data_IF_188759276766
#
_entry.id   IF_188759276766
#
_cell.length_a   1.000
_cell.length_b   1.000
_cell.length_c   1.000
_cell.angle_alpha   90.00
_cell.angle_beta   90.00
_cell.angle_gamma   90.00
#
_symmetry.space_group_name_H-M   'P 1'
#
loop_
_entity.id
_entity.type
_entity.pdbx_description
1 polymer ?
#
# COMPACT_ATOMS: atom_id res chain seq x y z
N UNK A 1 26.19 -13.11 13.29
CA UNK A 1 25.46 -11.74 13.10
C UNK A 1 25.90 -11.70 11.32
N UNK A 2 24.76 -12.64 10.21
CA UNK A 2 24.99 -12.41 8.90
C UNK A 2 23.92 -10.74 8.22
N UNK A 3 24.75 -9.54 8.42
CA UNK A 3 24.05 -8.59 8.46
C UNK A 3 23.22 -9.03 7.17
N UNK A 4 21.92 -8.75 6.88
CA UNK A 4 21.04 -9.25 5.53
C UNK A 4 20.47 -8.30 4.37
N UNK A 5 21.54 -7.59 4.26
CA UNK A 5 21.81 -6.27 3.57
C UNK A 5 22.11 -6.38 1.87
N UNK A 6 23.14 -7.92 1.94
CA UNK A 6 23.56 -7.85 0.67
C UNK A 6 22.76 -8.98 0.20
N UNK A 7 23.26 -9.02 -1.62
CA UNK A 7 22.63 -10.06 -2.21
C UNK A 7 23.83 -11.12 -2.03
N UNK A 8 23.30 -12.52 -1.46
CA UNK A 8 24.30 -13.41 -1.81
C UNK A 8 24.53 -13.76 -3.42
N UNK A 9 25.48 -14.40 -3.55
CA UNK A 9 25.95 -14.81 -5.41
C UNK A 9 26.21 -15.88 -5.28
N UNK A 10 25.71 -16.85 -5.82
CA UNK A 10 26.12 -18.02 -5.93
C UNK A 10 26.62 -18.70 -7.28
N UNK A 11 28.28 -18.51 -7.16
CA UNK A 11 28.74 -19.65 -8.70
C UNK A 11 28.43 -20.82 -9.07
N UNK A 12 27.55 -21.21 -10.03
CA UNK A 12 26.83 -22.17 -10.69
C UNK A 12 27.80 -22.19 -11.96
N UNK A 13 27.60 -23.47 -12.43
CA UNK A 13 27.72 -23.43 -14.05
C UNK A 13 26.16 -23.60 -14.81
N UNK A 14 26.70 -22.83 -15.12
CA UNK A 14 25.29 -22.61 -15.81
C UNK A 14 25.35 -23.04 -17.21
N UNK A 15 24.03 -23.52 -18.28
CA UNK A 15 23.98 -24.14 -19.54
C UNK A 15 24.47 -22.98 -20.11
N UNK A 16 25.32 -23.21 -21.86
CA UNK A 16 25.30 -21.91 -22.45
C UNK A 16 24.08 -21.51 -23.20
N UNK A 17 24.08 -20.99 -23.20
CA UNK A 17 22.06 -20.24 -24.29
C UNK A 17 21.57 -20.70 -23.27
N UNK A 18 19.95 -20.41 -24.16
CA UNK A 18 18.70 -20.46 -23.54
C UNK A 18 17.86 -19.36 -22.83
N UNK A 19 16.76 -19.31 -22.28
CA UNK A 19 16.00 -18.33 -21.78
C UNK A 19 16.48 -18.86 -19.93
N UNK A 20 17.41 -18.25 -19.72
CA UNK A 20 17.71 -18.21 -18.21
C UNK A 20 16.45 -17.21 -17.17
N UNK A 21 16.69 -16.06 -17.89
CA UNK A 21 15.64 -15.40 -17.30
C UNK A 21 14.28 -15.40 -17.25
N UNK A 22 13.88 -15.33 -15.70
CA UNK A 22 12.30 -15.37 -14.93
C UNK A 22 11.96 -16.98 -14.95
N UNK A 23 13.64 -18.19 -14.90
CA UNK A 23 13.74 -19.32 -14.74
C UNK A 23 13.62 -19.73 -12.83
N UNK A 24 12.94 -20.94 -12.61
CA UNK A 24 13.27 -20.65 -11.26
C UNK A 24 14.53 -21.66 -10.96
N UNK A 25 15.39 -21.78 -9.89
CA UNK A 25 16.54 -22.12 -9.74
C UNK A 25 15.92 -23.62 -8.44
N UNK A 26 16.02 -24.76 -8.14
CA UNK A 26 15.83 -25.87 -7.81
C UNK A 26 16.99 -26.90 -7.21
N UNK A 27 16.84 -26.47 -5.71
CA UNK A 27 18.52 -27.19 -5.47
C UNK A 27 18.18 -28.93 -5.43
N UNK A 28 18.75 -29.84 -5.98
CA UNK A 28 19.01 -31.13 -6.54
C UNK A 28 19.74 -32.08 -5.38
N UNK A 29 20.69 -31.35 -4.50
CA UNK A 29 21.41 -32.33 -3.65
C UNK A 29 20.89 -31.72 -2.09
N UNK A 30 22.25 -31.97 -1.39
CA UNK A 30 22.34 -31.40 -0.12
C UNK A 30 21.31 -31.28 0.80
N UNK A 31 21.38 -30.94 2.01
CA UNK A 31 20.56 -30.02 3.12
C UNK A 31 19.13 -29.69 2.52
N UNK A 32 19.37 -28.43 1.68
CA UNK A 32 18.70 -27.90 0.61
C UNK A 32 17.76 -28.69 -0.54
N UNK A 33 17.63 -30.12 -0.73
CA UNK A 33 17.00 -30.21 -1.80
C UNK A 33 15.77 -30.27 -1.88
N UNK A 34 15.23 -30.01 -2.85
CA UNK A 34 13.85 -29.84 -3.42
C UNK A 34 13.04 -28.38 -3.00
N UNK A 35 14.54 -27.56 -2.22
CA UNK A 35 14.02 -26.28 -2.17
C UNK A 35 14.49 -25.54 -3.72
N UNK A 36 13.20 -24.24 -4.08
CA UNK A 36 13.53 -23.08 -4.76
C UNK A 36 14.32 -22.23 -4.28
N UNK A 37 14.93 -21.28 -5.02
CA UNK A 37 15.94 -20.20 -4.75
C UNK A 37 15.56 -19.35 -5.61
N UNK A 38 15.38 -17.81 -5.32
CA UNK A 38 15.00 -16.92 -6.03
C UNK A 38 16.08 -15.94 -6.03
N UNK A 39 16.42 -16.21 -7.21
CA UNK A 39 17.70 -15.40 -8.00
C UNK A 39 17.13 -14.43 -8.41
N UNK A 40 17.84 -12.98 -8.28
CA UNK A 40 17.40 -11.96 -8.56
C UNK A 40 17.86 -11.42 -9.55
N UNK A 41 19.06 -11.78 -10.19
CA UNK A 41 20.22 -11.59 -11.11
C UNK A 41 20.68 -12.57 -11.55
N UNK A 42 21.57 -12.24 -12.59
CA UNK A 42 22.39 -13.15 -13.34
C UNK A 42 23.73 -12.58 -13.90
N UNK A 43 24.53 -13.26 -13.78
CA UNK A 43 25.64 -12.47 -14.21
C UNK A 43 26.99 -13.81 -14.78
N UNK A 44 27.06 -13.98 -16.51
CA UNK A 44 28.06 -14.68 -16.83
C UNK A 44 27.71 -16.06 -16.09
N UNK A 45 28.70 -16.98 -14.61
CA UNK A 45 28.33 -18.02 -14.31
C UNK A 45 27.54 -17.91 -12.65
N UNK A 46 27.07 -16.93 -12.64
CA UNK A 46 26.98 -15.91 -10.91
C UNK A 46 25.57 -15.96 -10.94
N UNK A 47 24.45 -16.60 -10.27
CA UNK A 47 23.20 -16.28 -9.73
C UNK A 47 23.73 -15.10 -7.91
N UNK A 48 22.51 -14.14 -8.25
CA UNK A 48 22.87 -13.19 -7.29
C UNK A 48 21.23 -13.37 -6.77
N UNK A 49 20.95 -13.98 -5.28
CA UNK A 49 20.27 -14.43 -4.35
C UNK A 49 19.83 -13.20 -3.50
N UNK A 50 18.41 -12.62 -3.57
CA UNK A 50 17.81 -11.53 -2.54
C UNK A 50 18.23 -12.18 -1.12
N UNK A 51 19.13 -11.33 -0.73
CA UNK A 51 19.63 -11.77 0.67
C UNK A 51 18.43 -11.05 1.73
N UNK A 52 17.89 -10.15 1.44
CA UNK A 52 16.69 -9.54 2.14
C UNK A 52 15.60 -10.15 2.49
N UNK A 53 15.23 -10.80 3.54
CA UNK A 53 13.84 -11.42 4.45
C UNK A 53 14.32 -12.41 4.84
N UNK A 54 13.63 -12.96 6.07
CA UNK A 54 13.54 -14.26 6.21
C UNK A 54 12.94 -15.31 5.45
N UNK A 55 11.99 -15.50 4.92
CA UNK A 55 11.99 -16.34 3.72
C UNK A 55 13.35 -16.49 3.08
N UNK A 56 14.41 -15.80 2.59
CA UNK A 56 15.34 -15.72 1.60
C UNK A 56 16.18 -16.71 2.34
N UNK A 57 16.73 -16.28 3.51
CA UNK A 57 17.71 -17.07 4.41
C UNK A 57 17.45 -18.18 4.64
N UNK A 58 15.97 -18.64 4.84
CA UNK A 58 15.42 -19.69 5.29
C UNK A 58 15.87 -21.14 3.97
N UNK A 59 15.74 -20.32 2.71
CA UNK A 59 15.66 -20.66 1.84
C UNK A 59 17.56 -21.38 1.75
N UNK A 60 18.28 -20.51 2.07
CA UNK A 60 19.85 -20.61 1.50
C UNK A 60 20.82 -21.16 2.63
N UNK A 61 19.53 -21.78 3.47
CA UNK A 61 20.12 -22.13 4.50
C UNK A 61 20.53 -23.79 4.67
N UNK A 62 21.69 -24.44 4.85
CA UNK A 62 22.19 -25.46 4.55
C UNK A 62 22.73 -25.81 2.61
N UNK A 63 22.67 -24.54 2.04
CA UNK A 63 23.01 -24.77 1.01
C UNK A 63 24.81 -24.73 1.13
N UNK A 64 25.42 -25.59 0.63
CA UNK A 64 27.20 -25.52 0.65
C UNK A 64 27.64 -25.99 -1.41
N UNK A 65 29.12 -25.64 -1.01
CA UNK A 65 29.93 -25.99 -2.26
C UNK A 65 29.78 -27.28 -2.82
N UNK A 66 29.09 -27.17 -3.87
CA UNK A 66 29.47 -28.52 -4.40
C UNK A 66 27.51 -29.06 -5.05
N UNK A 67 27.24 -28.40 -3.64
CA UNK A 67 25.33 -28.84 -4.18
C UNK A 67 24.57 -28.47 -5.93
N UNK A 68 24.43 -29.52 -6.06
CA UNK A 68 23.91 -29.53 -7.78
C UNK A 68 22.36 -28.56 -7.75
N UNK A 69 22.09 -27.69 -8.44
CA UNK A 69 20.82 -26.85 -8.95
C UNK A 69 20.35 -27.51 -9.97
N UNK A 70 18.88 -27.62 -10.24
CA UNK A 70 18.15 -27.31 -11.41
C UNK A 70 17.57 -26.20 -12.00
N UNK A 71 17.97 -25.42 -13.21
CA UNK A 71 17.52 -24.26 -13.61
C UNK A 71 16.13 -24.63 -15.16
N UNK A 72 15.15 -24.25 -14.50
CA UNK A 72 13.58 -24.72 -15.20
C UNK A 72 13.03 -23.22 -15.49
N UNK A 73 12.94 -23.10 -16.84
CA UNK A 73 12.06 -21.79 -17.52
C UNK A 73 10.89 -22.59 -17.63
N UNK A 74 10.00 -23.23 -17.42
CA UNK A 74 8.86 -23.89 -18.05
C UNK A 74 7.73 -22.63 -17.44
N UNK A 75 7.95 -22.22 -16.17
CA UNK A 75 6.58 -21.51 -15.53
C UNK A 75 6.57 -20.37 -16.67
N UNK A 76 8.08 -19.72 -16.55
CA UNK A 76 7.91 -18.40 -17.48
C UNK A 76 7.45 -18.51 -18.92
N UNK A 77 7.96 -19.85 -19.37
CA UNK A 77 7.66 -19.87 -20.90
C UNK A 77 6.24 -20.29 -20.98
N UNK A 78 5.75 -20.97 -19.92
CA UNK A 78 4.04 -20.63 -19.83
C UNK A 78 3.63 -19.50 -19.52
N UNK A 79 3.80 -18.74 -18.96
CA UNK A 79 3.22 -17.16 -18.24
C UNK A 79 3.56 -16.73 -19.60
N UNK A 80 4.49 -16.66 -20.65
CA UNK A 80 5.00 -15.57 -21.91
C UNK A 80 3.82 -16.41 -23.25
N UNK A 81 3.38 -17.57 -22.81
CA UNK A 81 2.67 -18.20 -23.75
C UNK A 81 0.56 -17.97 -23.46
N UNK A 82 1.06 -18.01 -22.06
CA UNK A 82 -0.49 -17.85 -21.67
C UNK A 82 -0.86 -16.28 -21.99
N UNK A 83 0.07 -15.39 -21.77
CA UNK A 83 -0.55 -13.69 -22.36
C UNK A 83 -0.53 -13.44 -23.71
N UNK A 84 0.34 -14.61 -24.84
CA UNK A 84 -0.33 -14.52 -25.87
C UNK A 84 -1.56 -14.83 -26.82
N UNK A 85 -2.08 -15.54 -26.07
CA UNK A 85 -3.28 -16.28 -26.41
C UNK A 85 -4.64 -15.92 -25.55
N UNK A 86 -4.08 -15.11 -24.30
CA UNK A 86 -5.02 -14.44 -23.47
C UNK A 86 -5.14 -13.07 -22.90
N UNK A 87 -5.21 -12.36 -24.12
CA UNK A 87 -5.09 -10.56 -23.66
C UNK A 87 -5.92 -10.21 -23.17
N UNK A 88 -5.67 -9.39 -22.17
CA UNK A 88 -6.48 -8.89 -21.14
C UNK A 88 -6.30 -7.42 -22.40
N UNK A 89 -7.64 -6.26 -21.31
CA UNK A 89 -8.01 -5.14 -22.48
C UNK A 89 -7.03 -4.27 -21.40
N UNK A 90 -5.68 -4.41 -20.44
CA UNK A 90 -4.49 -3.82 -20.18
C UNK A 90 -3.88 -3.18 -21.22
N UNK A 91 -3.55 -1.70 -20.91
CA UNK A 91 -2.61 -1.24 -22.04
C UNK A 91 -1.59 -1.89 -22.51
N UNK A 92 -1.02 -2.52 -20.99
CA UNK A 92 0.14 -3.11 -21.53
C UNK A 92 0.49 -4.54 -22.15
N UNK A 93 -0.60 -4.70 -22.51
CA UNK A 93 -0.77 -5.93 -23.93
C UNK A 93 -0.81 -5.26 -25.22
N UNK A 94 -1.29 -3.93 -25.81
CA UNK A 94 -1.61 -3.18 -26.32
C UNK A 94 -0.22 -3.43 -27.27
N UNK A 95 1.02 -3.87 -27.27
CA UNK A 95 1.75 -4.38 -28.23
C UNK A 95 1.88 -5.42 -28.61
N UNK A 96 0.65 -6.67 -28.33
CA UNK A 96 0.55 -7.43 -28.92
C UNK A 96 -0.82 -7.65 -29.90
N UNK A 97 -1.30 -6.29 -30.18
CA UNK A 97 -2.59 -5.98 -31.05
C UNK A 97 -1.97 -5.03 -32.22
N UNK A 98 -2.41 -5.25 -33.35
CA UNK A 98 -2.36 -4.51 -34.84
C UNK A 98 -3.65 -3.84 -34.83
N UNK A 99 -4.03 -2.52 -34.85
CA UNK A 99 -4.90 -1.57 -35.54
C UNK A 99 -6.24 -2.69 -34.14
N UNK A 100 -5.91 -2.43 -33.41
CA UNK A 100 -6.79 -2.70 -32.24
C UNK A 100 -7.45 -4.62 -31.94
N UNK A 101 -6.37 -5.10 -32.90
CA UNK A 101 -6.87 -6.88 -32.68
C UNK A 101 -5.63 -7.69 -32.82
N UNK A 102 -5.98 -8.53 -31.92
CA UNK A 102 -4.91 -9.65 -31.47
C UNK A 102 -4.24 -10.22 -32.74
N UNK A 103 -2.34 -10.34 -32.46
CA UNK A 103 -1.51 -10.68 -33.11
C UNK A 103 -1.98 -12.23 -33.71
N UNK A 104 -2.45 -12.88 -32.50
CA UNK A 104 -2.56 -14.44 -32.03
C UNK A 104 -3.78 -14.50 -31.81
N UNK A 105 -3.84 -15.97 -32.28
CA UNK A 105 -6.26 -16.38 -31.81
C UNK A 105 -6.23 -16.60 -30.21
N UNK A 106 -7.18 -15.75 -29.78
CA UNK A 106 -7.64 -15.73 -28.55
C UNK A 106 -8.17 -17.63 -28.50
N UNK A 107 -8.12 -17.30 -26.82
CA UNK A 107 -8.78 -18.29 -26.80
C UNK A 107 -9.55 -18.31 -25.08
N UNK A 108 -10.32 -19.01 -24.88
CA UNK A 108 -10.87 -18.25 -23.19
C UNK A 108 -9.84 -18.90 -22.11
N UNK A 109 -10.20 -17.80 -21.00
CA UNK A 109 -9.55 -17.78 -20.28
C UNK A 109 -9.93 -19.14 -19.26
N UNK A 110 -9.10 -20.14 -18.73
CA UNK A 110 -9.39 -21.13 -17.92
C UNK A 110 -10.08 -20.64 -16.66
N UNK A 111 -11.08 -20.92 -15.53
CA UNK A 111 -11.45 -20.16 -14.90
C UNK A 111 -10.56 -20.68 -13.26
N UNK A 112 -9.33 -21.62 -13.73
CA UNK A 112 -8.44 -21.99 -12.84
C UNK A 112 -7.39 -22.22 -13.22
N UNK A 113 -6.50 -21.13 -13.27
CA UNK A 113 -5.05 -20.92 -14.18
C UNK A 113 -3.95 -21.86 -13.20
N UNK A 114 -3.30 -22.73 -13.31
CA UNK A 114 -1.89 -23.04 -12.42
C UNK A 114 -0.47 -22.38 -12.33
N UNK A 115 -0.77 -21.71 -13.85
CA UNK A 115 0.11 -20.50 -14.00
C UNK A 115 0.04 -19.60 -13.39
N UNK A 116 -0.99 -18.43 -13.25
CA UNK A 116 -1.01 -17.17 -13.07
C UNK A 116 -1.90 -16.98 -12.14
N UNK A 117 -2.00 -18.21 -11.12
CA UNK A 117 -2.42 -18.30 -9.29
C UNK A 117 -3.82 -18.10 -9.60
N UNK A 118 -4.69 -17.87 -8.88
CA UNK A 118 -5.75 -17.95 -8.73
C UNK A 118 -6.64 -17.02 -9.16
N UNK A 119 -7.39 -16.96 -10.05
CA UNK A 119 -7.72 -15.86 -10.62
C UNK A 119 -9.15 -14.91 -9.92
N UNK A 120 -8.76 -13.52 -10.20
CA UNK A 120 -9.96 -12.89 -9.34
C UNK A 120 -11.48 -12.99 -9.66
N UNK A 121 -11.96 -13.65 -9.50
CA UNK A 121 -13.39 -14.26 -10.02
C UNK A 121 -14.33 -13.05 -9.32
N UNK A 122 -13.89 -12.82 -7.69
CA UNK A 122 -15.31 -12.26 -7.23
C UNK A 122 -15.78 -13.53 -6.25
N UNK A 123 -15.56 -15.00 -6.97
CA UNK A 123 -16.41 -15.70 -6.01
C UNK A 123 -15.79 -15.80 -4.91
N UNK A 124 -17.01 -15.46 -3.57
CA UNK A 124 -16.24 -16.15 -2.12
C UNK A 124 -17.87 -16.79 -1.26
N UNK A 125 -17.37 -17.36 -0.36
CA UNK A 125 -18.60 -17.19 0.93
C UNK A 125 -18.02 -16.82 1.95
N UNK A 126 -19.10 -16.27 2.81
CA UNK A 126 -18.88 -15.12 4.05
C UNK A 126 -19.00 -14.17 3.51
N UNK A 127 -18.02 -13.50 4.25
CA UNK A 127 -17.43 -11.76 4.66
C UNK A 127 -16.14 -11.41 3.92
N UNK A 128 -16.33 -10.64 3.05
CA UNK A 128 -14.64 -9.88 2.70
C UNK A 128 -14.67 -8.53 3.16
N UNK A 129 -13.67 -8.05 3.74
CA UNK A 129 -13.06 -6.81 3.73
C UNK A 129 -11.73 -6.56 3.13
N UNK A 130 -11.61 -5.06 2.03
CA UNK A 130 -10.69 -5.24 1.37
C UNK A 130 -9.89 -3.71 1.62
N UNK A 131 -8.69 -3.73 2.16
CA UNK A 131 -8.14 -2.76 2.42
C UNK A 131 -7.11 -2.21 1.69
N UNK A 132 -7.40 -1.19 1.56
CA UNK A 132 -6.13 -0.99 0.22
C UNK A 132 -5.54 0.68 0.50
N UNK A 133 -4.62 1.20 0.34
CA UNK A 133 -4.11 2.02 0.34
C UNK A 133 -3.99 3.05 -0.67
N UNK A 134 -4.32 4.63 -0.75
CA UNK A 134 -4.49 5.19 -1.98
C UNK A 134 -3.00 5.68 -2.40
N UNK A 135 -2.17 5.42 -2.30
CA UNK A 135 0.02 5.74 -2.76
C UNK A 135 0.36 4.45 -2.45
N UNK A 136 -0.07 3.36 -2.49
CA UNK A 136 0.57 2.30 -2.78
C UNK A 136 1.28 1.97 -4.11
N UNK A 137 2.33 1.78 -3.84
CA UNK A 137 3.33 1.72 -5.35
C UNK A 137 3.73 0.50 -5.73
N UNK A 138 3.46 -0.16 -4.68
CA UNK A 138 3.37 -1.72 -5.22
C UNK A 138 2.21 -2.41 -5.39
N UNK A 139 1.18 -2.16 -4.78
CA UNK A 139 -0.51 -3.08 -5.47
C UNK A 139 -1.20 -1.70 -5.87
N UNK A 140 -0.83 -1.42 -6.84
CA UNK A 140 -1.64 -0.11 -7.19
C UNK A 140 -3.59 0.24 -7.34
N UNK A 141 -3.72 0.83 -6.70
CA UNK A 141 -4.83 1.45 -5.83
C UNK A 141 -6.26 1.09 -7.16
N UNK A 142 -5.67 1.04 -8.48
CA UNK A 142 -7.05 0.30 -9.34
C UNK A 142 -7.41 -1.14 -9.35
N UNK A 143 -6.03 -1.77 -8.59
CA UNK A 143 -6.36 -3.37 -8.69
C UNK A 143 -7.63 -3.61 -7.28
N UNK A 144 -7.66 -2.62 -6.23
CA UNK A 144 -8.55 -2.61 -5.32
C UNK A 144 -10.42 -2.16 -6.20
N UNK A 145 -9.85 -1.91 -6.85
CA UNK A 145 -11.23 -1.49 -7.85
C UNK A 145 -11.43 -2.46 -8.98
N UNK A 146 -10.55 -3.19 -9.34
CA UNK A 146 -10.31 -4.27 -10.34
C UNK A 146 -11.46 -5.57 -9.53
N UNK A 147 -10.72 -5.73 -8.14
CA UNK A 147 -11.75 -6.68 -7.43
C UNK A 147 -12.60 -6.19 -6.90
N UNK A 148 -13.26 -5.48 -6.47
CA UNK A 148 -14.15 -4.62 -6.59
C UNK A 148 -15.10 -5.30 -7.51
N UNK A 149 -15.08 -4.71 -8.88
CA UNK A 149 -15.84 -4.71 -9.42
C UNK A 149 -16.10 -6.42 -10.38
N UNK A 150 -14.99 -7.41 -10.09
CA UNK A 150 -15.52 -8.42 -10.19
C UNK A 150 -16.20 -9.48 -9.21
N UNK A 151 -15.80 -9.19 -7.81
CA UNK A 151 -16.88 -9.33 -7.04
C UNK A 151 -18.90 -8.74 -7.41
N UNK A 152 -18.48 -7.53 -7.90
CA UNK A 152 -20.14 -7.02 -8.31
C UNK A 152 -20.60 -8.02 -9.32
N UNK A 153 -19.53 -8.03 -10.42
CA UNK A 153 -19.89 -9.05 -11.45
C UNK A 153 -20.27 -10.93 -11.10
N UNK A 154 -19.50 -11.10 -10.00
CA UNK A 154 -19.91 -12.59 -10.01
C UNK A 154 -21.19 -12.55 -8.84
N UNK A 155 -21.17 -12.00 -7.96
CA UNK A 155 -22.40 -11.83 -7.13
C UNK A 155 -23.28 -11.15 -7.24
N UNK A 156 -23.67 -10.00 -7.68
CA UNK A 156 -24.50 -8.74 -8.22
C UNK A 156 -24.14 -7.95 -7.43
N UNK A 157 -25.30 -6.86 -7.49
CA UNK A 157 -24.86 -5.84 -6.40
C UNK A 157 -25.58 -6.22 -5.27
N UNK A 158 -26.53 -6.88 -4.76
CA UNK A 158 -26.76 -7.79 -3.64
C UNK A 158 -25.58 -8.36 -2.59
N UNK A 159 -25.11 -9.17 -3.39
CA UNK A 159 -23.72 -9.75 -3.19
C UNK A 159 -22.51 -8.72 -2.52
N UNK A 160 -22.28 -7.94 -3.38
CA UNK A 160 -21.72 -7.09 -3.60
C UNK A 160 -21.47 -6.16 -2.22
N UNK A 161 -23.25 -5.56 -1.67
CA UNK A 161 -23.48 -4.76 -0.99
C UNK A 161 -23.71 -5.58 0.57
N UNK A 162 -23.82 -7.03 0.37
CA UNK A 162 -23.93 -7.67 1.93
C UNK A 162 -22.88 -8.48 2.06
N UNK A 163 -22.11 -8.84 1.26
CA UNK A 163 -21.00 -9.77 1.51
C UNK A 163 -19.33 -8.77 1.79
N UNK A 164 -19.33 -8.20 0.74
CA UNK A 164 -18.37 -7.44 0.68
C UNK A 164 -17.82 -5.91 1.04
N UNK A 165 -17.22 -5.50 1.59
CA UNK A 165 -16.64 -3.98 2.00
C UNK A 165 -15.38 -3.79 1.35
N UNK A 166 -14.92 -2.62 0.71
CA UNK A 166 -13.42 -2.07 0.43
C UNK A 166 -13.68 -0.44 1.53
N UNK A 167 -12.41 -0.91 2.19
CA UNK A 167 -12.09 0.76 2.63
C UNK A 167 -10.51 1.14 2.04
N UNK A 168 -10.75 2.49 1.54
CA UNK A 168 -9.40 2.85 0.98
C UNK A 168 -8.06 3.72 2.20
N UNK A 169 -7.42 3.59 2.64
CA UNK A 169 -6.75 4.26 3.51
C UNK A 169 -5.98 5.37 2.87
N UNK A 170 -6.41 6.35 2.58
CA UNK A 170 -5.64 8.02 2.11
C UNK A 170 -4.26 8.38 2.90
N UNK A 171 -3.71 8.58 2.13
CA UNK A 171 -2.04 8.86 2.56
C UNK A 171 -1.30 7.59 3.14
N UNK A 172 -1.51 6.70 3.12
CA UNK A 172 -0.91 5.19 3.02
C UNK A 172 -0.37 4.69 1.81
N UNK A 173 0.52 4.25 2.00
CA UNK A 173 1.38 3.12 1.22
C UNK A 173 2.00 1.67 1.90
N UNK A 174 2.05 1.11 0.69
CA UNK A 174 2.23 -0.69 0.98
C UNK A 174 3.24 -0.95 2.30
N UNK A 175 4.69 -0.03 2.38
CA UNK A 175 5.55 0.10 3.20
C UNK A 175 5.12 0.92 4.39
N UNK A 176 5.36 0.81 5.93
CA UNK A 176 5.00 2.12 6.78
C UNK A 176 6.20 2.94 6.20
N UNK A 177 5.87 4.55 6.78
CA UNK A 177 5.69 6.01 6.31
C UNK A 177 7.80 5.95 6.83
N UNK A 178 8.45 5.13 7.71
CA UNK A 178 9.47 5.46 7.94
C UNK A 178 10.27 4.14 7.14
N UNK A 179 10.13 3.41 6.25
CA UNK A 179 10.88 3.02 5.11
C UNK A 179 10.75 3.38 4.12
N UNK A 180 9.92 4.61 3.58
CA UNK A 180 9.44 5.59 2.39
C UNK A 180 11.23 5.96 2.21
N UNK A 181 11.88 6.54 1.76
CA UNK A 181 13.00 7.29 1.51
C UNK A 181 12.43 8.67 1.70
N UNK A 182 13.40 9.60 2.70
CA UNK A 182 13.11 11.03 2.75
C UNK A 182 13.04 11.49 1.15
N UNK A 183 12.46 12.30 0.77
CA UNK A 183 12.52 13.99 -0.13
C UNK A 183 13.07 14.60 0.42
N UNK A 184 13.87 16.01 0.11
CA UNK A 184 13.99 17.02 0.18
C UNK A 184 13.28 17.84 1.06
N UNK A 185 13.44 17.88 2.54
CA UNK A 185 13.18 18.55 3.65
C UNK A 185 11.30 18.07 3.85
N UNK A 186 11.48 16.42 3.46
CA UNK A 186 10.84 15.96 3.65
C UNK A 186 10.13 14.10 3.92
N UNK A 187 10.31 13.91 5.03
CA UNK A 187 10.27 12.62 5.74
C UNK A 187 8.68 11.74 4.85
N UNK A 188 9.03 10.36 4.68
CA UNK A 188 7.49 9.58 4.52
C UNK A 188 6.64 10.11 5.37
N UNK A 189 6.91 9.85 6.83
CA UNK A 189 6.04 10.34 7.96
C UNK A 189 5.13 11.61 8.14
N UNK A 190 5.70 12.21 7.16
CA UNK A 190 5.29 13.63 7.09
C UNK A 190 4.01 14.15 6.40
N UNK A 191 3.73 13.01 5.24
CA UNK A 191 2.94 12.82 4.44
C UNK A 191 2.07 11.30 3.67
N UNK A 192 2.48 10.93 4.79
CA UNK A 192 2.19 9.15 4.57
C UNK A 192 1.89 8.80 6.21
N UNK A 193 1.08 7.82 6.36
CA UNK A 193 -0.04 7.10 7.56
C UNK A 193 0.44 5.93 7.69
N UNK A 194 0.35 4.93 9.14
CA UNK A 194 0.68 4.00 9.40
C UNK A 194 -0.62 3.27 8.96
N UNK A 195 -0.88 2.38 8.10
CA UNK A 195 -2.35 1.72 8.17
C UNK A 195 -2.79 0.73 9.21
N UNK A 196 -1.59 0.29 10.21
CA UNK A 196 -2.03 -0.67 11.05
C UNK A 196 -3.14 -0.37 11.37
N UNK A 197 -3.31 0.41 12.33
CA UNK A 197 -4.71 0.80 13.01
C UNK A 197 -5.64 0.52 11.85
N UNK A 198 -6.18 0.99 11.35
CA UNK A 198 -6.92 0.47 9.85
C UNK A 198 -7.39 -0.63 9.85
N UNK A 199 -6.26 -1.44 9.99
CA UNK A 199 -6.07 -2.82 9.48
C UNK A 199 -6.81 -3.60 10.79
N UNK A 200 -6.18 -3.29 12.08
CA UNK A 200 -6.57 -3.61 13.41
C UNK A 200 -8.35 -3.67 13.42
N UNK A 201 -8.66 -1.82 13.53
CA UNK A 201 -9.89 -2.18 13.17
C UNK A 201 -10.72 -2.76 12.67
N UNK A 202 -10.14 -2.70 11.22
CA UNK A 202 -11.02 -3.29 9.68
C UNK A 202 -11.16 -5.33 10.40
N UNK A 203 -10.05 -5.71 11.26
CA UNK A 203 -10.60 -7.25 11.70
C UNK A 203 -11.71 -7.55 12.95
N UNK A 204 -11.11 -6.26 13.60
CA UNK A 204 -12.56 -6.30 14.11
C UNK A 204 -14.12 -6.00 13.91
N UNK A 205 -14.07 -5.24 13.27
CA UNK A 205 -15.14 -4.88 13.05
C UNK A 205 -15.67 -6.21 11.43
N UNK A 206 -14.62 -6.91 11.00
CA UNK A 206 -15.43 -8.18 10.70
C UNK A 206 -15.61 -9.18 11.06
N UNK A 207 -14.38 -9.51 12.27
CA UNK A 207 -15.28 -10.32 13.46
C UNK A 207 -16.93 -9.80 13.94
N UNK A 208 -16.93 -9.15 14.49
CA UNK A 208 -18.39 -8.50 14.64
C UNK A 208 -19.29 -8.04 13.72
N UNK A 209 -18.92 -8.54 12.04
CA UNK A 209 -19.75 -8.55 10.83
C UNK A 209 -20.04 -9.79 11.27
N UNK A 210 -19.41 -10.87 11.18
CA UNK A 210 -19.24 -12.35 10.87
C UNK A 210 -20.38 -12.96 12.21
N UNK A 211 -19.90 -12.67 13.15
CA UNK A 211 -20.42 -12.96 14.58
C UNK A 211 -21.88 -12.44 15.42
N UNK A 212 -21.75 -11.31 14.64
CA UNK A 212 -22.70 -10.66 15.41
C UNK A 212 -23.78 -9.62 13.98
N UNK A 213 -23.62 -9.86 13.21
CA UNK A 213 -24.04 -9.06 12.12
C UNK A 213 -24.01 -7.63 11.71
N UNK A 214 -22.96 -6.94 12.40
CA UNK A 214 -22.74 -5.48 12.39
C UNK A 214 -21.83 -4.76 11.35
N UNK A 215 -22.91 -4.85 10.65
CA UNK A 215 -22.28 -4.07 9.27
C UNK A 215 -21.74 -3.11 9.14
N UNK A 216 -20.07 -3.34 9.21
CA UNK A 216 -19.03 -2.68 8.61
C UNK A 216 -19.54 -1.46 8.07
N UNK A 217 -18.79 -0.14 8.30
CA UNK A 217 -18.71 1.34 7.08
C UNK A 217 -17.65 0.75 6.36
N UNK A 218 -17.68 1.17 4.70
CA UNK A 218 -16.98 1.15 3.69
C UNK A 218 -16.76 2.59 3.03
N UNK A 219 -15.49 2.37 2.64
CA UNK A 219 -15.02 4.14 1.65
C UNK A 219 -15.80 4.13 0.73
N UNK A 220 -16.35 5.57 0.54
CA UNK A 220 -17.32 5.84 -0.79
C UNK A 220 -15.97 6.63 -1.38
N UNK A 221 -16.14 6.10 -2.91
CA UNK A 221 -14.62 6.50 -4.04
C UNK A 221 -15.13 6.64 -5.40
N UNK A 222 -14.62 7.52 -6.19
CA UNK A 222 -14.94 7.69 -7.62
C UNK A 222 -13.60 7.16 -8.19
N UNK A 223 -13.34 6.53 -9.39
CA UNK A 223 -12.44 6.61 -10.26
C UNK A 223 -12.36 7.39 -10.98
N UNK A 224 -11.63 8.86 -11.33
CA UNK A 224 -11.51 9.79 -12.59
C UNK A 224 -10.08 9.71 -12.98
N UNK A 225 -10.09 9.52 -14.13
CA UNK A 225 -8.97 9.60 -14.78
C UNK A 225 -7.16 9.01 -14.06
N UNK A 226 -7.65 7.80 -13.95
CA UNK A 226 -7.10 6.77 -13.40
C UNK A 226 -6.56 6.99 -12.25
N UNK A 227 -6.85 7.36 -11.04
CA UNK A 227 -7.00 7.79 -9.74
C UNK A 227 -8.45 7.44 -8.87
N UNK A 228 -8.01 6.85 -7.66
CA UNK A 228 -8.84 6.47 -6.72
C UNK A 228 -9.08 8.11 -6.17
N UNK A 229 -10.20 8.72 -6.09
CA UNK A 229 -10.98 9.89 -5.50
C UNK A 229 -11.46 9.82 -4.46
N UNK A 230 -11.01 10.18 -3.25
CA UNK A 230 -12.37 10.23 -1.91
C UNK A 230 -13.00 11.76 -1.87
N UNK A 231 -14.25 11.22 -1.20
CA UNK A 231 -15.16 12.33 -1.29
C UNK A 231 -14.33 13.36 0.33
N UNK A 232 -13.97 14.61 0.19
CA UNK A 232 -13.49 15.16 0.79
C UNK A 232 -14.47 15.55 2.54
N UNK A 233 -15.43 15.50 2.67
CA UNK A 233 -16.43 15.11 3.40
C UNK A 233 -16.21 13.60 4.45
N UNK A 234 -16.34 13.93 5.37
CA UNK A 234 -15.96 13.11 6.44
C UNK A 234 -17.60 11.79 6.04
N UNK A 235 -18.90 12.79 6.10
CA UNK A 235 -20.24 12.14 6.24
C UNK A 235 -20.23 11.29 4.57
N UNK A 236 -20.17 12.24 3.35
CA UNK A 236 -19.93 11.41 2.57
C UNK A 236 -19.09 10.17 2.28
N UNK A 237 -17.68 10.24 2.75
CA UNK A 237 -16.65 9.43 2.55
C UNK A 237 -17.17 8.16 3.08
N UNK A 238 -17.41 8.03 4.47
CA UNK A 238 -17.65 7.44 5.55
C UNK A 238 -16.48 6.54 5.29
N UNK A 239 -16.37 5.09 5.94
CA UNK A 239 -15.03 4.35 6.46
C UNK A 239 -15.09 5.14 7.93
N UNK A 240 -13.49 4.51 8.06
CA UNK A 240 -12.88 5.09 9.22
C UNK A 240 -11.63 5.68 10.00
N UNK A 241 -11.40 6.03 8.70
CA UNK A 241 -9.96 6.73 9.00
C UNK A 241 -10.60 8.54 8.96
N UNK A 242 -10.19 9.60 9.63
CA UNK A 242 -10.40 10.64 9.98
C UNK A 242 -9.74 11.51 8.46
N UNK A 243 -10.73 12.24 8.48
CA UNK A 243 -10.74 13.37 7.32
C UNK A 243 -9.88 14.35 7.75
N UNK A 244 -8.68 14.95 7.07
CA UNK A 244 -7.94 15.83 7.60
C UNK A 244 -7.74 17.07 6.48
N UNK A 245 -7.77 18.33 6.61
CA UNK A 245 -7.80 19.62 6.20
C UNK A 245 -6.49 20.23 7.20
N UNK A 246 -5.75 20.89 6.20
CA UNK A 246 -4.99 22.07 6.79
C UNK A 246 -4.63 22.91 5.68
N UNK A 247 -4.74 24.43 6.34
CA UNK A 247 -4.93 25.65 5.73
C UNK A 247 -4.01 26.34 6.28
N UNK A 248 -3.54 27.90 5.66
CA UNK A 248 -3.20 29.01 6.08
C UNK A 248 -4.42 29.83 6.25
N UNK A 249 -4.69 30.53 7.60
CA UNK A 249 -6.00 31.70 7.39
C UNK A 249 -5.88 32.49 6.65
N UNK A 250 -4.57 32.65 5.44
CA UNK A 250 -4.73 33.74 4.65
C UNK A 250 -5.22 33.31 3.33
N UNK A 251 -5.52 32.03 3.12
CA UNK A 251 -5.32 31.26 1.97
C UNK A 251 -4.17 31.38 1.07
N UNK A 252 -4.23 30.49 0.00
CA UNK A 252 -3.31 30.46 -1.04
C UNK A 252 -1.58 29.68 -0.72
N UNK A 253 -1.25 30.15 -1.67
CA UNK A 253 0.11 29.92 -1.54
C UNK A 253 0.77 30.67 -0.26
N UNK A 254 1.61 29.85 0.88
CA UNK A 254 1.80 30.54 1.61
C UNK A 254 3.83 30.86 1.85
N UNK A 255 3.69 32.41 2.13
CA UNK A 255 5.00 32.72 1.66
C UNK A 255 5.11 33.40 2.72
N UNK A 256 6.65 33.33 3.47
CA UNK A 256 6.62 34.30 4.71
C UNK A 256 8.50 34.81 4.88
N UNK A 257 8.71 35.10 5.84
CA UNK A 257 10.08 35.45 5.76
C UNK A 257 10.44 34.97 7.09
N UNK A 258 11.88 34.37 7.05
CA UNK A 258 12.84 34.28 7.98
C UNK A 258 12.40 35.00 9.37
N UNK A 259 11.71 34.54 10.86
CA UNK A 259 12.07 34.75 11.49
C UNK A 259 10.41 35.48 12.17
N UNK A 260 9.36 35.22 11.16
CA UNK A 260 8.01 35.70 11.14
C UNK A 260 7.26 34.67 11.63
N UNK A 261 5.98 34.94 12.25
CA UNK A 261 5.25 33.56 13.03
C UNK A 261 4.42 33.16 12.17
N UNK A 262 4.47 31.80 11.51
CA UNK A 262 3.21 31.40 10.73
C UNK A 262 2.57 30.71 11.58
N UNK A 263 0.94 31.00 10.98
CA UNK A 263 -0.29 30.10 11.75
C UNK A 263 -0.89 29.45 10.95
N UNK A 264 -0.79 27.85 10.94
CA UNK A 264 -1.81 26.97 10.33
C UNK A 264 -2.72 26.60 11.42
N UNK A 265 -4.46 26.51 10.13
CA UNK A 265 -5.22 25.56 11.20
C UNK A 265 -5.61 24.52 10.24
N UNK A 266 -5.90 23.58 11.01
CA UNK A 266 -6.45 22.18 10.92
C UNK A 266 -7.83 21.93 11.22
N UNK A 267 -8.39 21.46 10.13
CA UNK A 267 -9.61 20.80 10.60
C UNK A 267 -10.25 19.66 10.22
N UNK A 268 -10.35 18.91 11.44
CA UNK A 268 -10.18 16.96 11.32
C UNK A 268 -11.93 16.68 11.55
N UNK A 269 -12.37 15.68 10.70
CA UNK A 269 -13.86 14.91 11.50
C UNK A 269 -13.25 13.35 11.26
N UNK A 270 -14.04 12.81 12.26
CA UNK A 270 -13.89 11.29 12.34
C UNK A 270 -15.71 10.73 11.73
N UNK A 271 -15.13 9.97 10.67
CA UNK A 271 -16.74 9.43 9.87
C UNK A 271 -17.27 8.11 10.69
N UNK A 272 -18.53 7.44 11.15
CA UNK A 272 -18.83 6.28 11.40
C UNK A 272 -18.98 6.64 13.09
N UNK A 273 -19.24 7.52 13.50
CA UNK A 273 -18.55 7.94 15.21
C UNK A 273 -17.44 8.00 15.68
N UNK A 274 -16.60 7.50 15.06
CA UNK A 274 -15.26 7.69 15.16
C UNK A 274 -14.89 9.08 16.61
N UNK A 275 -14.18 8.96 17.17
CA UNK A 275 -13.56 10.31 18.13
C UNK A 275 -11.85 10.63 17.78
N UNK A 276 -11.72 11.59 18.09
CA UNK A 276 -10.44 12.05 17.56
C UNK A 276 -9.53 11.79 19.17
N UNK A 277 -8.32 11.52 18.91
CA UNK A 277 -7.76 11.30 20.46
C UNK A 277 -6.17 11.82 20.51
N UNK A 278 -6.06 12.72 19.36
CA UNK A 278 -4.95 13.52 19.22
C UNK A 278 -4.89 14.11 18.07
N UNK A 279 -4.17 15.45 17.94
CA UNK A 279 -3.50 16.03 16.87
C UNK A 279 -2.02 16.55 17.07
N UNK A 280 -1.42 16.53 16.16
CA UNK A 280 0.12 16.40 16.54
C UNK A 280 0.81 17.09 15.20
N UNK A 281 1.74 17.90 15.11
CA UNK A 281 2.02 19.01 14.16
C UNK A 281 3.54 18.56 14.22
N UNK A 282 4.21 18.43 12.57
CA UNK A 282 5.60 18.80 12.10
C UNK A 282 5.45 19.89 11.18
N UNK A 283 6.50 20.76 11.95
CA UNK A 283 6.06 22.36 10.76
C UNK A 283 8.43 21.46 10.14
N UNK A 284 9.03 21.24 10.58
CA UNK A 284 10.19 20.92 9.99
C UNK A 284 10.34 19.71 8.72
N UNK A 285 8.92 18.82 8.72
CA UNK A 285 8.85 18.05 7.56
C UNK A 285 9.87 16.92 8.26
N UNK A 286 10.53 16.06 9.14
CA UNK A 286 11.05 15.66 9.55
C UNK A 286 10.49 14.14 10.03
N UNK A 287 9.18 14.01 9.99
CA UNK A 287 7.69 13.29 10.35
C UNK A 287 8.17 12.65 11.90
N UNK A 288 8.70 13.83 12.62
CA UNK A 288 8.90 13.94 13.73
C UNK A 288 7.69 14.79 14.73
N UNK A 289 6.67 14.42 15.23
CA UNK A 289 5.71 15.51 15.84
C UNK A 289 5.43 16.01 17.25
N UNK A 290 6.77 17.08 17.42
CA UNK A 290 6.41 16.95 18.53
C UNK A 290 5.77 18.57 19.36
N UNK A 291 5.03 19.02 18.43
CA UNK A 291 3.71 19.63 19.26
C UNK A 291 2.62 18.78 19.26
N UNK A 292 1.45 18.75 19.86
CA UNK A 292 0.38 18.18 19.76
C UNK A 292 -0.60 19.48 20.44
N UNK A 293 -1.83 19.40 20.62
CA UNK A 293 -2.96 19.66 20.91
C UNK A 293 -3.70 18.89 21.94
N UNK A 294 -3.96 20.10 22.95
CA UNK A 294 -4.71 19.51 23.98
C UNK A 294 -6.32 18.69 23.14
N UNK A 295 -6.37 17.67 23.60
CA UNK A 295 -8.04 17.14 23.30
C UNK A 295 -8.91 16.99 24.25
N UNK A 296 -10.31 17.42 24.17
CA UNK A 296 -10.58 17.01 24.92
C UNK A 296 -11.88 15.57 24.56
N UNK A 297 -12.13 15.00 25.10
CA UNK A 297 -12.52 13.58 25.26
C UNK A 297 -14.14 13.65 23.98
N UNK A 298 -13.89 12.81 23.53
CA UNK A 298 -15.08 12.12 22.86
C UNK A 298 -15.78 13.48 21.73
N UNK A 299 -14.79 13.86 21.18
CA UNK A 299 -15.20 14.74 19.74
C UNK A 299 -14.71 14.26 18.73
N UNK A 300 -15.99 14.14 17.80
CA UNK A 300 -15.69 13.74 16.16
C UNK A 300 -15.57 14.40 15.17
N UNK A 301 -15.27 16.13 15.80
CA UNK A 301 -15.30 17.03 14.55
C UNK A 301 -14.37 18.01 15.74
N UNK A 302 -12.72 18.76 14.59
CA UNK A 302 -12.16 19.27 15.58
C UNK A 302 -11.94 20.70 14.85
N UNK A 303 -11.24 21.60 15.33
CA UNK A 303 -10.30 22.73 15.01
C UNK A 303 -8.96 23.12 15.45
N UNK A 304 -8.35 22.54 15.26
CA UNK A 304 -6.56 22.93 15.79
C UNK A 304 -5.72 23.96 15.27
N UNK A 305 -4.76 25.01 15.99
CA UNK A 305 -4.10 25.55 15.53
C UNK A 305 -2.68 25.38 15.95
N UNK A 306 -1.71 25.31 14.88
CA UNK A 306 -0.49 25.33 14.79
C UNK A 306 0.51 26.37 14.69
N UNK A 307 1.20 26.77 15.59
CA UNK A 307 2.28 28.24 15.18
C UNK A 307 3.74 28.04 15.30
N UNK A 308 4.38 28.47 14.40
CA UNK A 308 6.22 28.12 14.25
C UNK A 308 6.78 29.58 13.59
N UNK A 309 7.92 29.64 14.13
CA UNK A 309 8.96 30.64 12.77
C UNK A 309 10.10 29.53 12.56
N UNK A 310 10.06 29.82 11.29
CA UNK A 310 11.40 29.61 10.55
C UNK A 310 12.36 30.26 10.54
N UNK A 311 13.70 29.34 11.39
CA UNK A 311 14.82 30.17 10.81
C UNK A 311 15.84 30.09 10.25
N UNK A 312 15.09 30.20 8.89
CA UNK A 312 16.24 29.96 7.32
C UNK A 312 15.36 29.69 6.31
N UNK A 313 15.92 30.44 5.31
CA UNK A 313 15.26 30.41 4.15
C UNK A 313 15.04 29.39 3.32
N UNK A 314 14.22 28.52 2.99
CA UNK A 314 13.85 27.64 2.24
C UNK A 314 12.50 27.32 1.90
N UNK A 315 12.02 26.12 1.61
CA UNK A 315 10.37 25.46 1.64
C UNK A 315 10.25 24.16 2.32
N UNK A 316 9.14 24.26 3.18
CA UNK A 316 8.93 23.39 3.92
C UNK A 316 7.61 22.47 3.85
N UNK A 317 7.18 21.83 4.56
CA UNK A 317 5.83 21.13 4.49
C UNK A 317 5.32 21.07 5.86
N UNK A 318 5.16 22.03 6.40
CA UNK A 318 4.21 21.49 7.46
C UNK A 318 3.35 20.75 7.58
N UNK A 319 3.15 19.80 8.69
CA UNK A 319 1.95 18.70 8.68
C UNK A 319 0.80 18.67 10.14
N UNK A 320 0.37 18.26 9.97
CA UNK A 320 -1.14 17.87 11.17
C UNK A 320 -0.94 16.60 10.78
N UNK A 321 -1.24 15.52 11.76
CA UNK A 321 -1.33 14.12 11.64
C UNK A 321 -2.64 13.72 12.63
N UNK A 322 -3.37 13.81 12.53
CA UNK A 322 -4.62 13.50 13.59
C UNK A 322 -4.96 11.73 13.82
N UNK A 323 -5.16 11.41 14.81
CA UNK A 323 -5.75 10.00 15.79
C UNK A 323 -6.70 10.11 15.58
N UNK A 324 -7.78 9.45 15.49
CA UNK A 324 -9.04 9.00 15.51
C UNK A 324 -9.16 7.32 16.28
N UNK A 325 -10.18 7.30 16.93
CA UNK A 325 -9.93 6.11 17.92
C UNK A 325 -11.83 5.69 17.68
N UNK A 326 -12.58 4.25 17.49
CA UNK A 326 -14.05 4.33 17.65
C UNK A 326 -14.66 4.35 19.20
N UNK A 327 -13.78 4.22 19.90
CA UNK A 327 -14.51 4.32 21.40
C UNK A 327 -13.94 5.35 22.10
N UNK A 328 -13.30 6.51 21.69
CA UNK A 328 -12.58 7.50 21.81
C UNK A 328 -11.77 7.48 23.39
N UNK A 329 -10.82 6.60 23.28
CA UNK A 329 -9.98 6.15 24.37
C UNK A 329 -8.27 6.99 23.96
N UNK A 330 -8.20 8.19 24.66
CA UNK A 330 -6.96 8.86 24.69
C UNK A 330 -5.77 8.45 25.11
N UNK A 331 -5.94 6.75 25.45
CA UNK A 331 -4.67 5.90 26.00
C UNK A 331 -4.49 4.95 24.91
N UNK A 332 -5.12 4.68 24.09
CA UNK A 332 -5.33 3.43 23.28
C UNK A 332 -3.88 3.33 22.37
N UNK A 333 -3.41 2.56 22.57
CA UNK A 333 -2.39 2.12 21.46
C UNK A 333 -2.19 0.92 20.67
N UNK A 334 -3.70 0.34 20.30
CA UNK A 334 -3.64 0.14 19.20
C UNK A 334 -5.06 0.50 18.45
N UNK A 335 -5.44 0.42 17.29
CA UNK A 335 -6.46 0.58 16.30
C UNK A 335 -6.70 2.04 16.45
N UNK A 336 -5.04 2.37 16.10
CA UNK A 336 -5.39 3.87 16.25
C UNK A 336 -5.62 4.16 14.82
N UNK A 337 -6.45 5.44 14.29
CA UNK A 337 -6.98 5.36 12.99
C UNK A 337 -6.27 6.90 12.70
N UNK A 338 -5.01 6.76 12.09
CA UNK A 338 -4.40 7.93 11.65
C UNK A 338 -4.72 8.52 10.10
N UNK A 339 -4.55 9.74 9.70
CA UNK A 339 -4.50 10.78 8.72
C UNK A 339 -3.49 11.99 8.89
N UNK A 340 -3.12 12.26 8.11
CA UNK A 340 -2.16 13.47 7.76
C UNK A 340 -2.57 14.71 6.32
N UNK A 341 -2.63 15.51 6.87
CA UNK A 341 -2.05 17.08 5.76
C UNK A 341 -1.19 17.27 6.07
N UNK A 342 -0.57 18.18 4.95
CA UNK A 342 0.33 18.97 4.99
C UNK A 342 0.31 19.95 3.89
N UNK A 343 0.95 21.47 4.26
CA UNK A 343 1.18 22.70 3.18
C UNK A 343 2.48 22.93 3.08
N UNK A 344 2.59 23.53 1.57
CA UNK A 344 3.90 23.87 0.93
C UNK A 344 4.44 25.46 2.02
N UNK A 345 5.33 25.85 2.53
CA UNK A 345 5.54 27.18 2.51
C UNK A 345 6.81 27.37 2.06
N UNK A 346 6.86 28.72 1.75
CA UNK A 346 8.09 29.76 1.17
C UNK A 346 8.80 30.36 2.03
N UNK A 347 9.84 29.97 2.63
CA UNK A 347 10.56 30.55 3.56
C UNK A 347 11.52 31.83 2.75
N UNK A 348 11.41 33.38 2.54
CA UNK A 348 12.43 34.15 1.95
C UNK A 348 13.40 34.95 3.05
#
# INVERSE_FOLDING_TARGET
NHTLDLPMALEVDLPAGGYRQGAGVYMQSGAARGRRLYAMAEASDMLFCDGRGEANLERLTGVVPGDRVRIDNRAFLAYCYYYKYHLSEEPICDFLRVDGQPIFPQHDVPLASPLMGVPYSGQFDGKVMWIHATHDTSLWPPQGLSYHRAVEHAQGKAGLRDNFRIRWTENAEHTPPNMVPPQPNRSGANWLVNSQGIIEQSLADLIDWVENGVEPAGTSFAFVDGKIVLPPDAAERGGIQPVVHIASPAGGELKTKVGENVELMASAEAPSGGKIIAVEWDFDGKGVYPLSNDIAAGQSHLEARGQHVFDAPGIYFPSVRVTAHRDGDLGAKQRRLENVASVRVVVS
#
